data_IF_487814692938
#
_entry.id   IF_487814692938
#
_cell.length_a   1.000
_cell.length_b   1.000
_cell.length_c   1.000
_cell.angle_alpha   90.00
_cell.angle_beta   90.00
_cell.angle_gamma   90.00
#
_symmetry.space_group_name_H-M   'P 1'
#
loop_
_entity.id
_entity.type
_entity.pdbx_description
1 polymer ?
#
# COMPACT_ATOMS: atom_id res chain seq x y z
N UNK A 1 -22.64 -5.95 3.48
CA UNK A 1 -21.23 -6.94 4.85
C UNK A 1 -20.22 -6.36 4.30
N UNK A 2 -19.50 -5.43 5.05
CA UNK A 2 -18.38 -5.20 5.34
C UNK A 2 -17.47 -5.67 6.04
N UNK A 3 -16.59 -6.35 4.92
CA UNK A 3 -15.61 -6.71 5.76
C UNK A 3 -14.22 -5.69 6.79
N UNK A 4 -13.93 -5.91 7.75
CA UNK A 4 -13.07 -5.17 8.44
C UNK A 4 -12.05 -3.93 7.54
N UNK A 5 -11.72 -2.75 7.87
CA UNK A 5 -11.20 -1.89 7.29
C UNK A 5 -10.03 -2.24 7.11
N UNK A 6 -9.33 -2.38 7.66
CA UNK A 6 -8.21 -3.29 8.25
C UNK A 6 -7.84 -4.16 8.44
N UNK A 7 -7.07 -4.99 7.72
CA UNK A 7 -6.02 -6.50 7.80
C UNK A 7 -4.85 -6.54 8.37
N UNK A 8 -3.85 -7.39 8.65
CA UNK A 8 -3.12 -7.77 9.20
C UNK A 8 -1.93 -8.29 7.97
N UNK A 9 -0.94 -8.16 7.60
CA UNK A 9 0.11 -8.50 6.92
C UNK A 9 1.52 -8.44 7.75
N UNK A 10 2.41 -10.09 7.22
CA UNK A 10 3.42 -9.71 8.07
C UNK A 10 4.20 -9.33 6.84
N UNK A 11 5.74 -8.80 7.42
CA UNK A 11 6.93 -8.39 6.23
C UNK A 11 8.20 -8.54 7.45
N UNK A 12 9.29 -9.34 6.49
CA UNK A 12 10.76 -10.40 7.04
C UNK A 12 11.57 -9.37 6.57
N UNK A 13 11.00 -8.34 5.40
CA UNK A 13 12.22 -7.52 4.71
C UNK A 13 12.37 -8.09 3.52
N UNK A 14 11.92 -9.47 3.03
CA UNK A 14 12.34 -10.26 1.56
C UNK A 14 10.51 -10.84 1.49
N UNK A 15 9.94 -11.17 2.16
CA UNK A 15 8.72 -11.63 1.80
C UNK A 15 7.56 -11.06 2.33
N UNK A 16 6.22 -11.30 1.96
CA UNK A 16 4.99 -10.89 2.44
C UNK A 16 3.98 -11.92 2.98
N UNK A 17 3.67 -12.15 3.99
CA UNK A 17 2.70 -13.64 4.49
C UNK A 17 1.67 -12.89 5.27
N UNK A 18 0.58 -13.65 5.37
CA UNK A 18 -0.78 -13.68 6.40
C UNK A 18 -0.85 -14.37 7.52
N UNK A 19 0.27 -15.42 7.50
CA UNK A 19 0.23 -16.47 8.63
C UNK A 19 1.11 -15.48 9.51
N UNK A 20 0.72 -15.83 10.52
CA UNK A 20 1.50 -14.99 12.02
C UNK A 20 2.70 -16.17 11.96
N UNK A 21 2.78 -17.25 12.00
CA UNK A 21 3.92 -18.37 12.19
C UNK A 21 5.01 -17.76 11.55
N UNK A 22 5.09 -17.67 9.80
CA UNK A 22 5.50 -17.47 9.42
C UNK A 22 6.71 -15.95 9.76
N UNK A 23 6.68 -15.64 10.28
CA UNK A 23 7.52 -14.47 11.43
C UNK A 23 7.31 -12.96 10.62
N UNK A 24 8.28 -12.25 11.09
CA UNK A 24 8.09 -11.02 10.56
C UNK A 24 7.17 -9.81 11.24
N UNK A 25 7.29 -8.58 10.59
CA UNK A 25 6.82 -7.26 11.78
C UNK A 25 5.21 -7.75 11.02
N UNK A 26 4.02 -7.15 12.20
CA UNK A 26 3.11 -7.14 12.18
C UNK A 26 2.88 -5.42 11.08
N UNK A 27 1.84 -5.25 10.26
CA UNK A 27 1.50 -4.46 9.50
C UNK A 27 -0.03 -4.00 9.41
N UNK A 28 -0.42 -3.12 9.43
CA UNK A 28 -2.00 -3.48 9.20
C UNK A 28 -1.70 -2.41 7.65
N UNK A 29 -2.84 -2.97 6.76
CA UNK A 29 -3.41 -2.63 5.38
C UNK A 29 -4.34 -2.64 5.66
N UNK A 30 -5.29 -1.78 4.06
CA UNK A 30 -6.65 -1.50 3.69
C UNK A 30 -7.39 -3.28 3.61
N UNK A 31 -7.95 -3.36 4.36
CA UNK A 31 -8.12 -4.75 4.16
C UNK A 31 -8.98 -5.48 2.73
N UNK A 32 -9.44 -4.49 1.74
CA UNK A 32 -9.52 -4.65 0.36
C UNK A 32 -8.44 -5.10 -0.51
N UNK A 33 -7.61 -4.87 -0.40
CA UNK A 33 -6.25 -5.58 -1.27
C UNK A 33 -6.12 -6.51 -1.26
N UNK A 34 -6.92 -7.08 0.07
CA UNK A 34 -6.40 -8.62 0.54
C UNK A 34 -7.51 -9.65 0.57
N UNK A 35 -8.70 -9.14 0.62
CA UNK A 35 -10.12 -9.66 0.53
C UNK A 35 -10.70 -9.71 -0.93
N UNK A 36 -10.29 -8.80 -2.09
CA UNK A 36 -10.22 -9.22 -3.44
C UNK A 36 -9.70 -10.18 -4.02
N UNK A 37 -10.46 -10.49 -4.85
CA UNK A 37 -10.09 -11.48 -6.09
C UNK A 37 -8.49 -11.57 -6.46
N UNK A 38 -7.95 -12.25 -6.11
CA UNK A 38 -6.51 -12.40 -5.89
C UNK A 38 -5.98 -12.49 -7.63
N UNK A 39 -4.63 -11.80 -7.65
CA UNK A 39 -4.29 -11.97 -9.11
C UNK A 39 -3.11 -12.28 -8.94
N UNK A 40 -2.68 -13.79 -9.26
CA UNK A 40 -1.80 -14.07 -9.40
C UNK A 40 -0.61 -13.50 -10.28
N UNK A 41 1.05 -13.84 -9.48
CA UNK A 41 1.65 -13.39 -10.74
C UNK A 41 2.28 -11.79 -10.17
N UNK A 42 1.38 -10.89 -9.80
CA UNK A 42 2.03 -9.56 -9.18
C UNK A 42 3.42 -9.76 -8.77
N UNK A 43 3.61 -8.09 -8.50
CA UNK A 43 5.24 -7.62 -8.12
C UNK A 43 4.41 -6.65 -6.98
N UNK A 44 4.61 -6.79 -5.85
CA UNK A 44 4.62 -5.73 -4.80
C UNK A 44 5.72 -5.01 -4.39
N UNK A 45 5.77 -3.71 -4.57
CA UNK A 45 6.71 -3.02 -3.95
C UNK A 45 6.43 -2.58 -2.33
N UNK A 46 7.26 -2.66 -1.62
CA UNK A 46 7.18 -3.05 -0.45
C UNK A 46 8.57 -1.52 -0.03
N UNK A 47 7.54 -0.75 0.70
CA UNK A 47 8.36 0.24 1.49
C UNK A 47 7.48 0.30 2.66
N UNK A 48 8.85 -0.56 3.74
CA UNK A 48 8.63 -0.50 5.01
C UNK A 48 9.56 0.40 6.17
N UNK A 49 9.03 0.41 7.33
CA UNK A 49 9.92 1.02 8.62
C UNK A 49 11.13 -0.48 8.75
N UNK A 50 12.31 -0.18 9.09
CA UNK A 50 12.74 -1.54 9.05
C UNK A 50 12.17 -1.21 11.00
N UNK A 51 13.23 -2.39 11.50
CA UNK A 51 13.11 -2.68 12.74
C UNK A 51 12.86 -1.59 13.69
N UNK A 52 14.24 -0.73 13.40
CA UNK A 52 14.77 0.39 14.02
C UNK A 52 14.14 1.63 13.77
N UNK A 53 13.24 1.79 12.79
CA UNK A 53 13.21 3.03 12.17
C UNK A 53 11.69 4.16 12.75
N UNK A 54 11.96 5.07 13.61
CA UNK A 54 10.85 6.19 14.12
C UNK A 54 9.86 6.29 13.72
N UNK A 55 8.75 6.22 14.50
CA UNK A 55 7.39 6.37 13.58
C UNK A 55 6.99 7.19 13.47
N UNK A 56 6.59 7.42 12.01
CA UNK A 56 6.58 8.39 11.14
C UNK A 56 4.82 9.01 11.91
N UNK A 57 4.56 9.55 12.21
CA UNK A 57 2.91 10.10 12.23
C UNK A 57 2.50 10.58 10.71
N UNK A 58 1.34 10.13 10.31
CA UNK A 58 0.50 10.08 9.02
C UNK A 58 0.65 11.75 8.69
N UNK A 59 0.73 12.71 9.59
CA UNK A 59 0.32 14.34 9.44
C UNK A 59 1.70 14.80 9.22
N UNK A 60 2.63 13.75 9.23
CA UNK A 60 4.11 14.44 8.99
C UNK A 60 3.95 14.73 7.13
N UNK A 61 4.53 16.38 7.03
CA UNK A 61 4.38 16.91 5.76
C UNK A 61 4.94 15.92 4.57
N UNK A 62 6.16 15.26 5.04
CA UNK A 62 6.80 14.06 3.89
C UNK A 62 5.69 13.15 3.23
N UNK A 63 5.30 12.60 4.70
CA UNK A 63 4.24 11.27 4.33
C UNK A 63 3.03 11.84 3.40
N UNK A 64 2.77 13.16 3.64
CA UNK A 64 1.95 13.78 2.95
C UNK A 64 1.92 14.08 1.65
N UNK A 65 3.22 14.42 1.50
CA UNK A 65 3.80 14.59 0.14
C UNK A 65 3.99 13.53 -0.29
N UNK A 66 4.35 12.58 0.22
CA UNK A 66 4.67 10.90 -0.64
C UNK A 66 2.85 10.46 -1.23
N UNK A 67 2.12 10.78 -0.64
CA UNK A 67 0.79 10.88 -1.12
C UNK A 67 0.00 11.83 -1.99
N UNK A 68 0.46 12.65 -1.71
CA UNK A 68 0.31 13.72 -2.79
C UNK A 68 0.74 13.49 -4.34
N UNK A 69 1.78 13.40 -4.32
CA UNK A 69 2.52 12.78 -5.28
C UNK A 69 2.11 11.09 -5.77
N UNK A 70 1.62 10.55 -5.14
CA UNK A 70 0.57 9.38 -5.32
C UNK A 70 -0.15 9.30 -6.04
N UNK A 71 -1.21 9.93 -5.72
CA UNK A 71 -2.56 10.39 -6.50
C UNK A 71 -2.07 11.41 -7.60
N UNK A 72 -1.86 12.59 -7.75
CA UNK A 72 -0.90 13.40 -8.57
C UNK A 72 -0.71 12.66 -10.15
N UNK A 73 0.08 11.95 -9.83
CA UNK A 73 1.02 10.93 -10.88
C UNK A 73 1.30 9.62 -10.73
N UNK A 74 1.20 9.02 -9.56
CA UNK A 74 1.88 8.01 -9.18
C UNK A 74 0.97 6.42 -9.72
N UNK A 75 -0.10 6.94 -9.28
CA UNK A 75 -1.32 5.89 -9.54
C UNK A 75 -1.72 6.22 -11.32
N UNK A 76 -1.51 7.48 -11.65
CA UNK A 76 -1.88 7.77 -13.22
C UNK A 76 -1.16 6.65 -13.98
N UNK A 77 0.11 6.85 -13.68
CA UNK A 77 1.42 6.34 -14.31
C UNK A 77 1.65 4.91 -14.02
N UNK A 78 0.76 3.81 -13.30
CA UNK A 78 0.81 2.38 -13.00
C UNK A 78 -0.02 2.31 -14.23
N UNK A 79 -1.55 3.19 -14.07
CA UNK A 79 -2.64 2.50 -14.70
C UNK A 79 -3.60 1.43 -14.71
N UNK A 80 -3.24 0.62 -15.75
CA UNK A 80 -4.19 -0.63 -16.27
C UNK A 80 -3.44 -1.88 -15.07
N UNK A 81 -2.09 -1.44 -15.07
CA UNK A 81 -0.65 -2.50 -14.20
C UNK A 81 -1.40 -2.38 -12.91
N UNK A 82 -1.97 -1.37 -12.12
CA UNK A 82 -1.86 -1.22 -10.68
C UNK A 82 -3.44 -2.26 -10.73
N UNK A 83 -2.37 -3.19 -9.20
CA UNK A 83 -3.41 -4.05 -8.40
C UNK A 83 -4.11 -3.22 -7.23
N UNK A 84 -3.43 -2.93 -6.51
CA UNK A 84 -3.66 -2.12 -5.46
C UNK A 84 -2.57 -1.24 -4.70
N UNK A 85 -2.93 -0.40 -4.29
CA UNK A 85 -2.00 0.23 -3.18
C UNK A 85 -2.37 0.69 -1.47
N UNK A 86 -1.66 0.70 -0.96
CA UNK A 86 -2.35 0.74 0.69
C UNK A 86 -0.77 1.48 1.19
N UNK A 87 -1.19 2.64 2.13
CA UNK A 87 -0.32 2.73 3.02
C UNK A 87 0.06 1.08 4.51
N UNK A 88 0.76 1.23 4.98
CA UNK A 88 1.01 0.68 6.01
C UNK A 88 0.69 1.39 7.39
N UNK A 89 0.20 0.80 8.30
CA UNK A 89 -0.03 1.65 9.68
C UNK A 89 0.48 0.45 11.01
N UNK A 90 1.35 1.21 11.80
CA UNK A 90 1.75 0.30 13.06
C UNK A 90 0.67 0.20 14.08
N UNK A 91 -0.21 1.44 14.21
CA UNK A 91 -1.33 2.12 14.78
C UNK A 91 -2.42 3.00 14.54
N UNK A 92 -3.52 3.29 14.63
CA UNK A 92 -4.12 4.66 13.93
C UNK A 92 -3.84 6.32 13.90
N UNK A 93 -2.27 6.32 14.61
CA UNK A 93 -1.42 7.57 14.06
C UNK A 93 -0.29 7.04 13.17
N UNK A 94 0.49 6.26 13.83
CA UNK A 94 1.70 6.24 12.56
C UNK A 94 1.42 5.32 11.60
N UNK A 95 2.23 6.09 10.43
CA UNK A 95 2.49 5.56 9.01
C UNK A 95 3.85 4.34 9.43
N UNK A 96 3.79 2.81 8.97
CA UNK A 96 5.10 2.07 8.72
C UNK A 96 5.13 2.12 7.67
N UNK A 97 5.10 2.51 6.26
CA UNK A 97 5.36 2.67 5.00
C UNK A 97 4.09 2.18 3.86
N UNK A 98 4.05 1.96 2.94
CA UNK A 98 3.65 1.11 1.88
C UNK A 98 3.14 0.18 1.29
N UNK A 99 2.48 -0.51 0.33
CA UNK A 99 3.03 -0.96 -0.75
C UNK A 99 2.11 -0.53 -2.09
N UNK A 100 2.47 -0.61 -3.07
CA UNK A 100 2.27 -0.48 -4.27
C UNK A 100 1.94 -1.96 -5.01
N UNK A 101 1.00 -2.71 -5.45
CA UNK A 101 0.85 -3.51 -5.96
C UNK A 101 0.88 -3.58 -7.70
N UNK A 102 1.31 -3.96 -8.60
CA UNK A 102 1.05 -4.12 -9.89
C UNK A 102 1.50 -5.26 -10.71
N UNK A 103 1.10 -5.96 -11.91
CA UNK A 103 1.12 -6.33 -12.93
C UNK A 103 2.80 -6.39 -12.92
N UNK A 104 3.30 -5.89 -13.11
CA UNK A 104 4.50 -5.57 -13.79
C UNK A 104 5.57 -4.07 -12.71
N UNK A 105 6.54 -4.51 -12.48
CA UNK A 105 7.73 -3.59 -11.25
C UNK A 105 8.04 -2.78 -12.35
N UNK A 106 7.69 -1.97 -13.68
CA UNK A 106 9.02 -1.49 -14.31
C UNK A 106 9.00 -0.08 -13.83
N UNK A 107 8.36 0.84 -12.95
CA UNK A 107 7.58 1.79 -12.51
C UNK A 107 8.42 1.81 -10.92
N UNK A 108 8.76 1.29 -10.24
CA UNK A 108 8.75 0.87 -8.87
C UNK A 108 10.16 1.68 -8.35
N UNK A 109 11.18 1.96 -9.28
CA UNK A 109 12.04 2.69 -9.13
C UNK A 109 12.20 4.50 -8.41
N UNK A 110 10.82 4.81 -9.48
CA UNK A 110 9.99 5.61 -8.95
C UNK A 110 8.96 6.19 -7.79
N UNK A 111 8.49 4.77 -6.46
CA UNK A 111 7.71 5.25 -5.89
C UNK A 111 7.92 5.83 -4.90
N UNK A 112 6.67 6.92 -4.87
CA UNK A 112 7.38 8.15 -3.73
C UNK A 112 7.63 7.51 -2.58
N UNK A 113 7.10 6.35 -2.27
CA UNK A 113 7.30 5.95 -0.52
C UNK A 113 8.75 5.70 -0.13
N UNK A 114 9.57 5.59 -1.78
CA UNK A 114 10.57 5.13 -1.59
C UNK A 114 11.75 5.92 -0.77
N UNK A 115 11.30 7.06 -1.05
CA UNK A 115 12.36 8.04 -0.27
C UNK A 115 11.93 8.51 1.30
N UNK A 116 10.71 8.10 1.75
CA UNK A 116 10.96 7.67 3.21
C UNK A 116 11.01 6.38 3.86
N UNK A 117 11.22 5.49 3.24
CA UNK A 117 11.20 4.02 3.66
C UNK A 117 11.61 3.60 2.61
N UNK A 118 13.01 2.24 2.60
CA UNK A 118 14.01 1.44 2.06
C UNK A 118 12.57 0.34 1.31
N UNK A 119 12.45 0.53 0.11
CA UNK A 119 11.46 0.00 -1.20
C UNK A 119 12.28 -1.63 -1.32
N UNK A 120 11.51 -2.83 -0.68
CA UNK A 120 11.76 -3.74 -1.57
C UNK A 120 10.76 -4.55 -2.73
N UNK A 121 10.97 -4.98 -3.90
CA UNK A 121 10.72 -5.61 -4.81
C UNK A 121 9.91 -6.80 -4.81
N UNK A 122 8.83 -7.32 -4.39
CA UNK A 122 8.78 -9.09 -4.03
C UNK A 122 7.38 -9.29 -5.07
N UNK A 123 7.64 -10.91 -5.61
CA UNK A 123 6.58 -11.52 -6.52
C UNK A 123 5.67 -11.43 -5.30
N UNK A 124 4.16 -11.83 -5.47
CA UNK A 124 3.24 -12.16 -4.44
C UNK A 124 1.87 -12.78 -5.43
N UNK A 125 1.11 -13.08 -4.38
CA UNK A 125 -0.53 -13.80 -5.18
C UNK A 125 -1.25 -13.46 -4.36
N UNK A 126 -0.89 -12.60 -3.22
CA UNK A 126 -1.84 -12.73 -2.25
C UNK A 126 -2.92 -11.08 -2.51
N UNK A 127 -2.50 -10.13 -3.21
CA UNK A 127 -3.84 -9.41 -3.60
C UNK A 127 -4.38 -9.05 -4.68
N UNK A 128 -5.39 -8.49 -4.83
CA UNK A 128 -6.42 -8.52 -5.39
C UNK A 128 -6.79 -6.82 -6.30
N UNK A 129 -7.47 -6.77 -7.00
CA UNK A 129 -7.86 -5.21 -8.11
C UNK A 129 -8.49 -4.69 -6.79
N UNK A 130 -8.00 -3.84 -6.81
CA UNK A 130 -9.23 -2.76 -6.02
C UNK A 130 -9.61 -1.63 -6.92
N UNK A 131 -10.79 -1.53 -7.30
CA UNK A 131 -11.12 0.01 -8.25
C UNK A 131 -11.02 1.44 -6.38
N UNK A 132 -10.30 1.96 -7.45
CA UNK A 132 -10.01 3.68 -6.66
C UNK A 132 -11.67 4.03 -5.51
N UNK A 133 -11.79 5.00 -4.76
CA UNK A 133 -12.79 5.52 -4.05
C UNK A 133 -13.34 6.22 -4.67
N UNK A 134 -14.73 6.18 -4.99
CA UNK A 134 -15.43 7.21 -5.74
C UNK A 134 -15.37 8.44 -4.95
N UNK A 135 -15.82 9.36 -5.21
CA UNK A 135 -15.47 10.81 -4.55
C UNK A 135 -14.29 11.73 -4.54
N UNK A 136 -14.28 12.98 -4.04
CA UNK A 136 -13.23 14.13 -4.25
C UNK A 136 -12.15 13.42 -3.31
N UNK A 137 -10.96 13.26 -3.32
CA UNK A 137 -9.92 12.96 -3.01
C UNK A 137 -9.74 13.14 -1.54
N UNK A 138 -10.18 13.21 -0.96
CA UNK A 138 -10.58 13.52 0.63
C UNK A 138 -9.92 12.36 1.89
N UNK A 139 -9.14 13.03 2.29
CA UNK A 139 -8.34 12.13 3.39
C UNK A 139 -9.12 11.55 4.23
N UNK A 140 -9.10 10.23 4.55
CA UNK A 140 -10.26 9.71 5.66
C UNK A 140 -9.07 10.13 6.16
N UNK A 141 -10.04 11.13 7.34
CA UNK A 141 -9.55 11.48 8.70
C UNK A 141 -9.92 10.37 10.00
N UNK A 142 -8.75 9.27 9.89
CA UNK A 142 -9.49 8.00 10.95
C UNK A 142 -8.19 6.87 10.66
N UNK A 143 -6.73 7.24 10.32
CA UNK A 143 -6.19 6.31 10.44
C UNK A 143 -6.03 4.86 9.99
N UNK A 144 -7.20 5.13 8.82
CA UNK A 144 -7.43 4.21 8.01
C UNK A 144 -6.48 3.71 6.39
N UNK A 145 -5.88 2.73 6.69
CA UNK A 145 -4.85 2.94 5.38
C UNK A 145 -5.33 3.26 4.02
N UNK A 146 -5.04 3.80 3.26
CA UNK A 146 -5.55 4.63 2.52
C UNK A 146 -5.84 4.03 0.90
N UNK A 147 -6.94 3.77 0.09
CA UNK A 147 -7.62 2.96 -0.75
C UNK A 147 -6.49 3.21 -1.93
N UNK A 148 -6.14 3.03 -2.49
CA UNK A 148 -5.16 2.25 -3.73
C UNK A 148 -5.87 1.79 -4.57
N UNK A 149 -7.04 1.84 -5.37
CA UNK A 149 -7.56 1.70 -6.93
C UNK A 149 -7.27 2.13 -7.61
N UNK A 150 -7.94 1.44 -8.93
CA UNK A 150 -8.14 2.03 -10.18
C UNK A 150 -9.17 3.05 -10.59
N UNK A 151 -8.62 4.49 -11.44
CA UNK A 151 -9.87 5.40 -11.52
C UNK A 151 -10.31 4.55 -13.36
N UNK A 152 -11.44 5.17 -13.50
CA UNK A 152 -12.17 4.51 -14.69
C UNK A 152 -11.38 5.31 -15.71
N UNK A 153 -11.26 5.59 -16.81
CA UNK A 153 -10.94 6.45 -17.68
C UNK A 153 -12.08 7.33 -18.03
N UNK A 154 -11.35 8.62 -18.35
CA UNK A 154 -12.72 9.22 -18.53
C UNK A 154 -12.95 9.24 -20.29
N UNK A 155 -14.46 9.00 -20.32
CA UNK A 155 -15.14 8.74 -21.62
C UNK A 155 -14.86 9.66 -22.42
#
# INVERSE_FOLDING_TARGET
MGGSPTRELFWDGARLSLDPAEGGRPLCIDGRCLDANTVPGCFAHVCALSEDAARIPFDQPEVQEARRAALAWWIPLLGDTLVCLSTFSLDGVHCAGAVTVARHPHHFDQDPFARLFAGTTVRTDLFGVVAAPAGPLIERIAGAPWPGGRFPASA
#
